data_IF_609146377504
#
_entry.id   IF_609146377504
#
_cell.length_a   1.000
_cell.length_b   1.000
_cell.length_c   1.000
_cell.angle_alpha   90.00
_cell.angle_beta   90.00
_cell.angle_gamma   90.00
#
_symmetry.space_group_name_H-M   'P 1'
#
loop_
_entity.id
_entity.type
_entity.pdbx_description
1 polymer ?
#
# COMPACT_ATOMS: atom_id res chain seq x y z
N UNK A 1 -40.87 -33.67 6.63
CA UNK A 1 -39.53 -33.28 5.99
C UNK A 1 -39.64 -32.04 6.14
N UNK A 2 -39.78 -31.00 7.06
CA UNK A 2 -39.65 -29.62 7.05
C UNK A 2 -38.34 -29.22 6.44
N UNK A 3 -38.37 -28.57 5.08
CA UNK A 3 -37.01 -28.11 4.71
C UNK A 3 -37.04 -26.38 5.26
N UNK A 4 -35.94 -26.46 6.04
CA UNK A 4 -36.58 -24.88 6.71
C UNK A 4 -35.87 -24.23 5.85
N UNK A 5 -36.43 -23.84 4.96
CA UNK A 5 -36.16 -22.72 3.51
C UNK A 5 -35.94 -21.51 4.05
N UNK A 6 -36.93 -20.96 4.97
CA UNK A 6 -36.59 -19.74 5.82
C UNK A 6 -34.93 -19.73 6.78
N UNK A 7 -34.54 -20.82 7.09
CA UNK A 7 -33.19 -20.27 7.33
C UNK A 7 -31.97 -20.36 6.29
N UNK A 8 -32.24 -20.98 5.51
CA UNK A 8 -31.05 -20.69 4.89
C UNK A 8 -30.92 -19.40 3.69
N UNK A 9 -32.55 -19.26 3.93
CA UNK A 9 -32.94 -17.73 3.06
C UNK A 9 -32.19 -16.76 3.88
N UNK A 10 -32.26 -16.93 5.44
CA UNK A 10 -31.81 -16.30 6.03
C UNK A 10 -30.27 -15.84 5.81
N UNK A 11 -29.60 -16.97 6.07
CA UNK A 11 -28.29 -16.52 6.20
C UNK A 11 -27.61 -16.30 4.75
N UNK A 12 -28.28 -16.65 3.64
CA UNK A 12 -27.98 -15.80 2.20
C UNK A 12 -27.82 -14.35 2.45
N UNK A 13 -29.46 -13.79 2.83
CA UNK A 13 -29.46 -12.22 2.74
C UNK A 13 -28.64 -11.75 3.57
N UNK A 14 -28.55 -12.44 5.08
CA UNK A 14 -27.05 -12.00 6.32
C UNK A 14 -25.98 -11.79 5.98
N UNK A 15 -25.68 -12.99 4.84
CA UNK A 15 -24.23 -12.97 4.17
C UNK A 15 -24.50 -11.73 2.98
N UNK A 16 -25.25 -11.33 2.08
CA UNK A 16 -25.39 -10.25 1.55
C UNK A 16 -24.86 -9.65 2.06
N UNK A 17 -25.58 -8.91 2.90
CA UNK A 17 -25.87 -7.78 3.52
C UNK A 17 -24.39 -7.42 4.44
N UNK A 18 -23.75 -8.42 4.71
CA UNK A 18 -22.61 -8.19 5.47
C UNK A 18 -21.61 -8.02 4.45
N UNK A 19 -21.26 -9.04 3.41
CA UNK A 19 -20.62 -8.68 2.28
C UNK A 19 -20.49 -6.75 1.67
N UNK A 20 -21.71 -6.62 1.50
CA UNK A 20 -21.78 -5.43 1.04
C UNK A 20 -21.90 -4.34 2.02
N UNK A 21 -21.90 -4.53 2.59
CA UNK A 21 -20.91 -3.78 4.00
C UNK A 21 -19.83 -3.59 4.05
N UNK A 22 -18.99 -4.85 4.09
CA UNK A 22 -17.31 -4.38 4.34
C UNK A 22 -17.14 -3.90 2.91
N UNK A 23 -17.85 -4.27 1.58
CA UNK A 23 -17.36 -3.59 0.80
C UNK A 23 -18.02 -2.23 0.63
N UNK A 24 -18.66 -1.61 1.00
CA UNK A 24 -18.91 0.12 1.69
C UNK A 24 -17.32 0.38 1.61
N UNK A 25 -17.71 -0.04 3.26
CA UNK A 25 -16.61 0.37 3.98
C UNK A 25 -14.98 0.46 3.38
N UNK A 26 -14.64 -1.18 2.89
CA UNK A 26 -13.61 -0.74 2.34
C UNK A 26 -13.30 0.52 0.95
N UNK A 27 -14.16 0.44 0.20
CA UNK A 27 -14.73 1.25 -0.92
C UNK A 27 -14.23 3.31 -0.35
N UNK A 28 -14.64 3.08 1.17
CA UNK A 28 -15.15 4.49 1.94
C UNK A 28 -13.43 5.00 1.95
N UNK A 29 -12.64 3.49 2.83
CA UNK A 29 -11.48 3.98 3.45
C UNK A 29 -10.35 3.76 2.42
N UNK A 30 -10.67 2.86 1.16
CA UNK A 30 -9.41 3.41 -0.14
C UNK A 30 -9.74 5.11 -0.28
N UNK A 31 -10.98 5.24 -0.54
CA UNK A 31 -11.22 6.84 -0.88
C UNK A 31 -10.85 7.98 0.30
N UNK A 32 -10.59 7.78 1.71
CA UNK A 32 -10.24 8.60 2.29
C UNK A 32 -8.73 8.25 2.34
N UNK A 33 -7.99 6.96 2.35
CA UNK A 33 -6.73 6.80 1.81
C UNK A 33 -5.78 7.14 1.28
N UNK A 34 -6.90 7.69 -0.32
CA UNK A 34 -6.71 7.94 -1.37
C UNK A 34 -6.84 9.86 -1.06
N UNK A 35 -6.56 10.24 0.12
CA UNK A 35 -5.18 11.48 0.38
C UNK A 35 -4.43 11.07 -0.80
N UNK A 36 -3.98 11.90 -1.64
CA UNK A 36 -3.09 12.30 -2.73
C UNK A 36 -1.45 11.36 -1.60
N UNK A 37 -1.11 10.70 -1.78
CA UNK A 37 0.54 10.03 -1.56
C UNK A 37 1.39 11.43 -1.63
N UNK A 38 1.16 11.85 -0.58
CA UNK A 38 2.27 12.80 -0.55
C UNK A 38 3.30 11.53 -0.43
N UNK A 39 3.78 12.39 -1.76
CA UNK A 39 4.42 11.06 -2.88
C UNK A 39 5.54 10.51 -1.81
N UNK A 40 5.09 9.38 -1.07
CA UNK A 40 6.40 8.44 -0.26
C UNK A 40 7.20 8.14 -0.67
N UNK A 41 8.04 9.11 -0.33
CA UNK A 41 9.53 9.66 -0.91
C UNK A 41 9.56 9.39 -2.30
N UNK A 42 10.04 10.26 -3.22
CA UNK A 42 11.07 10.52 -4.31
C UNK A 42 12.32 9.67 -3.68
N UNK A 43 12.47 8.91 -4.10
CA UNK A 43 13.71 7.59 -3.60
C UNK A 43 14.53 8.46 -3.45
N UNK A 44 14.68 8.54 -1.84
CA UNK A 44 15.62 9.56 -1.02
C UNK A 44 17.42 9.00 -1.06
N UNK A 45 17.31 7.54 -2.05
CA UNK A 45 18.61 6.83 -2.21
C UNK A 45 18.45 6.76 -3.70
N UNK A 46 19.71 7.43 -3.96
CA UNK A 46 20.89 6.35 -5.40
C UNK A 46 21.84 5.67 -4.87
N UNK A 47 22.15 5.01 -6.07
CA UNK A 47 22.97 3.68 -6.30
C UNK A 47 24.32 4.82 -6.35
N UNK A 48 25.21 4.24 -5.67
CA UNK A 48 26.84 4.94 -6.13
C UNK A 48 27.40 3.83 -7.09
N UNK A 49 27.32 4.58 -8.54
CA UNK A 49 28.04 3.82 -9.68
C UNK A 49 29.13 3.08 -9.28
N UNK A 50 30.06 3.48 -8.30
CA UNK A 50 31.58 3.15 -8.08
C UNK A 50 31.18 1.71 -7.21
N UNK A 51 30.54 1.79 -6.03
CA UNK A 51 30.30 0.73 -5.24
C UNK A 51 29.41 0.16 -4.95
N UNK A 52 27.83 0.33 -6.05
CA UNK A 52 26.75 0.00 -5.41
C UNK A 52 26.12 -0.14 -4.46
N UNK A 53 26.58 0.83 -3.68
CA UNK A 53 25.96 0.58 -2.21
C UNK A 53 24.70 1.98 -2.21
N UNK A 54 23.80 1.86 -1.48
CA UNK A 54 22.39 2.52 -1.40
C UNK A 54 22.20 3.90 -0.73
N UNK A 55 23.03 5.12 -1.33
CA UNK A 55 23.34 6.58 -0.68
C UNK A 55 22.54 7.40 -0.68
N UNK A 56 22.28 8.34 0.03
CA UNK A 56 21.31 9.54 -0.23
C UNK A 56 22.08 10.57 -1.43
N UNK A 57 20.30 10.66 -1.86
CA UNK A 57 20.37 11.54 -3.43
C UNK A 57 21.49 12.80 -3.66
N UNK A 58 21.32 13.49 -2.09
CA UNK A 58 22.16 14.47 -1.75
C UNK A 58 24.00 14.24 -1.58
N UNK A 59 24.46 13.00 -1.51
CA UNK A 59 25.58 12.68 -1.27
C UNK A 59 26.68 13.78 -2.34
N UNK A 60 27.49 14.23 -1.77
CA UNK A 60 28.50 14.71 -3.07
C UNK A 60 29.90 13.73 -2.75
N UNK A 61 29.94 13.03 -1.76
CA UNK A 61 30.81 11.78 -1.21
C UNK A 61 30.17 10.56 -0.94
N UNK A 62 30.60 9.64 -1.42
CA UNK A 62 30.22 8.05 -0.99
C UNK A 62 30.90 8.08 0.14
N UNK A 63 30.48 7.66 1.36
CA UNK A 63 30.50 6.45 2.67
C UNK A 63 31.53 5.56 2.22
N UNK A 64 31.32 4.67 1.71
CA UNK A 64 31.43 3.40 1.61
C UNK A 64 32.94 3.23 0.57
N UNK A 65 32.99 4.14 -0.63
CA UNK A 65 34.09 4.32 -1.11
C UNK A 65 35.07 5.72 -1.57
N UNK A 66 34.89 6.50 -0.49
CA UNK A 66 35.11 7.70 -0.46
C UNK A 66 35.15 8.40 -1.61
N UNK A 67 34.57 8.08 -2.52
CA UNK A 67 34.57 8.28 -4.13
C UNK A 67 33.58 9.81 -4.20
N UNK A 68 33.96 10.95 -4.85
CA UNK A 68 33.51 12.09 -5.06
C UNK A 68 32.17 11.56 -6.27
N UNK A 69 31.08 12.05 -5.84
CA UNK A 69 29.89 11.73 -6.34
C UNK A 69 29.75 13.48 -7.51
N UNK A 70 29.91 13.25 -8.40
CA UNK A 70 28.85 14.35 -9.58
C UNK A 70 27.98 14.51 -9.51
N UNK A 71 27.48 15.88 -8.86
CA UNK A 71 25.74 16.06 -9.19
C UNK A 71 25.02 15.87 -10.19
#
# INVERSE_FOLDING_TARGET
MTINYGMFINSVINFLIIAFAIFMVIRWINKLKRQPEAPAAAPTTKECPYCLSTIAIKAVRCPNCTSELKA
#
